data_IF_221841739951
#
_entry.id   IF_221841739951
#
_cell.length_a   1.000
_cell.length_b   1.000
_cell.length_c   1.000
_cell.angle_alpha   90.00
_cell.angle_beta   90.00
_cell.angle_gamma   90.00
#
_symmetry.space_group_name_H-M   'P 1'
#
loop_
_entity.id
_entity.type
_entity.pdbx_description
1 polymer ?
#
# COMPACT_ATOMS: atom_id res chain seq x y z
N UNK A 1 -30.46 -42.07 -19.30
CA UNK A 1 -29.91 -40.55 -19.94
C UNK A 1 -29.16 -40.04 -18.93
N UNK A 2 -28.06 -39.60 -19.32
CA UNK A 2 -27.10 -38.75 -18.45
C UNK A 2 -27.95 -36.91 -17.75
N UNK A 3 -27.41 -36.66 -16.75
CA UNK A 3 -27.40 -35.30 -16.43
C UNK A 3 -26.68 -35.21 -15.35
N UNK A 4 -25.38 -35.16 -15.37
CA UNK A 4 -24.36 -34.35 -14.63
C UNK A 4 -24.88 -32.64 -14.69
N UNK A 5 -24.65 -31.93 -13.70
CA UNK A 5 -24.43 -30.79 -13.34
C UNK A 5 -24.83 -30.56 -11.85
N UNK A 6 -23.86 -31.01 -11.13
CA UNK A 6 -23.16 -30.33 -9.82
C UNK A 6 -22.63 -29.01 -9.50
N UNK A 7 -23.61 -27.92 -9.91
CA UNK A 7 -22.98 -26.75 -10.43
C UNK A 7 -23.03 -26.39 -8.71
N UNK A 8 -22.49 -26.64 -7.58
CA UNK A 8 -22.29 -26.16 -6.34
C UNK A 8 -21.11 -24.76 -6.84
N UNK A 9 -21.39 -23.96 -7.29
CA UNK A 9 -20.90 -22.77 -7.21
C UNK A 9 -20.08 -22.45 -6.29
N UNK A 10 -18.81 -22.75 -5.97
CA UNK A 10 -18.13 -22.63 -5.06
C UNK A 10 -17.96 -21.19 -5.06
N UNK A 11 -18.52 -20.44 -4.15
CA UNK A 11 -17.92 -18.64 -4.32
C UNK A 11 -16.46 -18.74 -4.01
N UNK A 12 -15.82 -18.16 -5.54
CA UNK A 12 -14.38 -17.92 -5.52
C UNK A 12 -14.05 -17.48 -3.91
N UNK A 13 -13.11 -18.41 -3.50
CA UNK A 13 -12.78 -17.76 -2.49
C UNK A 13 -11.88 -16.56 -2.82
N UNK A 14 -12.33 -15.18 -2.01
CA UNK A 14 -11.76 -13.82 -2.61
C UNK A 14 -10.28 -14.50 -2.83
N UNK A 15 -9.39 -14.24 -3.69
CA UNK A 15 -7.83 -14.20 -3.70
C UNK A 15 -7.51 -13.54 -2.94
N UNK A 16 -7.08 -13.60 -1.88
CA UNK A 16 -6.74 -12.58 -1.19
C UNK A 16 -5.54 -12.12 -1.30
N UNK A 17 -5.45 -10.66 -2.16
CA UNK A 17 -4.41 -10.12 -2.95
C UNK A 17 -3.58 -9.69 -1.82
N UNK A 18 -2.49 -10.34 -1.89
CA UNK A 18 -1.02 -10.33 -0.95
C UNK A 18 -0.28 -8.84 -1.44
N UNK A 19 0.63 -8.22 -0.25
CA UNK A 19 1.67 -7.11 -0.65
C UNK A 19 2.55 -8.07 -1.01
N UNK A 20 3.40 -7.55 -1.69
CA UNK A 20 4.77 -8.14 -1.92
C UNK A 20 5.56 -7.32 -1.21
N UNK A 21 6.70 -8.41 -0.77
CA UNK A 21 7.77 -8.37 0.19
C UNK A 21 7.30 -8.81 1.00
N UNK A 22 8.12 -8.44 2.28
CA UNK A 22 8.16 -9.03 3.79
C UNK A 22 6.98 -8.44 4.17
N UNK A 23 6.37 -9.51 5.29
CA UNK A 23 5.22 -9.35 6.39
C UNK A 23 5.43 -7.71 6.67
N UNK A 24 4.12 -6.95 6.96
CA UNK A 24 3.62 -5.73 7.29
C UNK A 24 3.41 -6.14 8.90
N UNK A 25 4.54 -5.07 9.39
CA UNK A 25 4.36 -4.95 11.23
C UNK A 25 2.66 -5.10 11.29
N UNK A 26 2.74 -5.18 13.15
CA UNK A 26 0.83 -5.13 12.95
C UNK A 26 0.37 -3.99 13.04
N UNK A 27 1.48 -2.75 13.61
CA UNK A 27 1.16 -1.40 13.57
C UNK A 27 0.40 -0.84 12.59
N UNK A 28 0.52 -1.39 11.21
CA UNK A 28 0.78 -0.80 9.61
C UNK A 28 -0.31 -0.68 9.10
N UNK A 29 -1.74 -1.40 9.42
CA UNK A 29 -2.99 -1.50 9.07
C UNK A 29 -2.98 -1.75 7.86
N UNK A 30 -2.23 -1.98 6.80
CA UNK A 30 -2.43 -1.67 5.71
C UNK A 30 -4.01 -1.94 5.00
N UNK A 31 -4.90 -1.03 3.97
CA UNK A 31 -5.72 -1.21 2.96
C UNK A 31 -4.94 -0.93 1.88
N UNK A 32 -5.61 -2.34 0.90
CA UNK A 32 -5.36 -1.98 -0.33
C UNK A 32 -6.60 -1.21 -1.01
N UNK A 33 -5.96 -1.39 -2.38
CA UNK A 33 -6.45 -0.44 -3.37
C UNK A 33 -6.90 1.59 -2.56
N UNK A 34 -5.97 1.41 -1.91
CA UNK A 34 -6.41 3.16 -1.44
C UNK A 34 -5.26 3.84 -1.40
N UNK A 35 -5.56 5.17 -1.75
CA UNK A 35 -4.85 6.63 -1.77
C UNK A 35 -5.61 7.38 -0.71
N UNK A 36 -4.44 8.01 -0.23
CA UNK A 36 -4.77 9.26 0.83
C UNK A 36 -4.26 10.56 0.92
N UNK A 37 -4.93 11.66 0.64
CA UNK A 37 -4.85 12.78 0.57
C UNK A 37 -4.08 13.50 1.50
N UNK A 38 -2.96 13.99 1.68
CA UNK A 38 -2.82 14.65 2.75
C UNK A 38 -1.31 15.71 2.83
N UNK A 39 -0.62 16.21 3.79
CA UNK A 39 0.95 16.74 3.24
C UNK A 39 1.73 15.74 3.76
N UNK A 40 2.10 15.45 2.58
CA UNK A 40 3.45 14.22 2.60
C UNK A 40 4.88 14.75 3.48
N UNK A 41 4.91 14.28 4.36
CA UNK A 41 5.81 14.47 5.02
C UNK A 41 7.73 14.13 4.09
N UNK A 42 6.91 13.35 3.16
CA UNK A 42 8.13 12.51 2.37
C UNK A 42 7.12 11.90 0.95
N UNK A 43 7.93 12.58 -0.50
CA UNK A 43 6.86 12.40 -1.79
C UNK A 43 7.50 11.81 -2.42
N UNK A 44 6.70 10.32 -2.59
CA UNK A 44 6.16 9.53 -3.18
C UNK A 44 7.21 9.11 -4.24
N UNK A 45 7.15 10.11 -5.65
CA UNK A 45 7.74 10.76 -6.65
C UNK A 45 9.28 10.53 -6.97
N UNK A 46 9.80 10.76 -5.40
CA UNK A 46 11.06 10.92 -4.92
C UNK A 46 11.70 10.03 -3.79
N UNK A 47 10.82 9.41 -2.95
CA UNK A 47 11.17 8.21 -2.34
C UNK A 47 10.62 6.73 -3.02
N UNK A 48 11.60 6.20 -3.11
CA UNK A 48 11.55 4.88 -3.10
C UNK A 48 11.61 4.08 -1.82
N UNK A 49 10.38 2.80 -1.59
CA UNK A 49 10.92 1.72 -0.95
C UNK A 49 10.56 0.44 -1.57
N UNK A 50 11.60 -0.53 -1.05
CA UNK A 50 11.37 -1.71 -1.94
C UNK A 50 10.12 -2.92 -1.27
N UNK A 51 9.18 -2.21 -0.57
CA UNK A 51 7.95 -3.31 -0.17
C UNK A 51 6.89 -2.32 0.93
N UNK A 52 6.29 -2.22 0.84
CA UNK A 52 4.78 -1.78 2.01
C UNK A 52 5.64 -2.01 3.08
N UNK A 53 5.90 -2.53 3.94
CA UNK A 53 6.46 -2.72 4.82
C UNK A 53 7.87 -1.82 5.20
N UNK A 54 8.55 -1.53 4.17
CA UNK A 54 10.19 -0.75 4.03
C UNK A 54 9.42 0.55 4.22
N UNK A 55 8.27 1.39 3.91
CA UNK A 55 7.16 1.86 3.64
C UNK A 55 6.80 2.54 4.73
N UNK A 56 5.75 1.60 5.39
CA UNK A 56 5.41 1.79 6.76
C UNK A 56 6.69 1.88 7.83
N UNK A 57 7.57 1.24 7.80
CA UNK A 57 9.10 1.49 9.15
C UNK A 57 8.82 3.07 8.91
N UNK A 58 9.79 3.48 7.81
CA UNK A 58 10.26 4.90 7.35
C UNK A 58 9.12 5.84 7.73
N UNK A 59 7.64 5.79 7.93
CA UNK A 59 6.86 6.71 8.46
C UNK A 59 6.74 6.45 10.04
N UNK A 60 7.09 5.39 10.77
CA UNK A 60 7.27 5.04 12.56
C UNK A 60 8.23 5.36 12.34
N UNK A 61 9.55 5.06 12.22
CA UNK A 61 10.76 6.29 12.45
C UNK A 61 10.65 7.40 12.02
N UNK A 62 9.89 7.93 11.03
CA UNK A 62 9.55 9.75 10.83
C UNK A 62 8.60 9.98 11.95
N UNK A 63 8.00 9.54 12.37
CA UNK A 63 7.35 10.24 13.92
C UNK A 63 7.81 9.91 15.00
N UNK A 64 8.63 8.85 15.37
CA UNK A 64 9.53 8.76 16.44
C UNK A 64 10.38 9.73 16.75
N UNK A 65 11.21 9.94 15.55
CA UNK A 65 12.36 11.32 15.20
C UNK A 65 11.81 12.78 14.89
N UNK A 66 11.06 12.85 14.42
CA UNK A 66 10.38 14.34 14.43
C UNK A 66 10.51 15.41 15.11
N UNK A 67 11.41 16.43 14.71
CA UNK A 67 11.95 17.24 15.72
C UNK A 67 10.51 18.31 15.65
N UNK A 68 10.11 19.11 16.97
CA UNK A 68 8.71 19.63 17.30
C UNK A 68 8.30 20.44 16.42
N UNK A 69 9.56 21.15 15.22
CA UNK A 69 8.50 22.00 14.59
C UNK A 69 8.29 21.13 12.92
N UNK A 70 8.35 20.05 12.76
CA UNK A 70 8.16 19.09 11.94
C UNK A 70 6.85 18.17 12.38
N UNK A 71 5.82 18.29 10.96
CA UNK A 71 5.05 17.29 10.85
C UNK A 71 5.29 15.69 11.52
N UNK A 72 4.79 15.03 12.12
CA UNK A 72 4.88 13.73 12.16
C UNK A 72 4.01 12.60 11.13
N UNK A 73 5.46 12.00 10.77
CA UNK A 73 4.10 11.02 9.81
C UNK A 73 3.44 10.25 10.61
N UNK A 74 1.68 9.96 9.96
CA UNK A 74 0.95 9.56 10.66
C UNK A 74 -0.05 8.49 9.77
N UNK A 75 0.36 8.52 8.45
CA UNK A 75 -0.17 7.48 7.54
C UNK A 75 0.99 7.44 6.36
N UNK A 76 0.84 6.44 5.67
CA UNK A 76 1.94 5.73 4.80
C UNK A 76 0.93 5.71 3.55
N UNK A 77 1.62 5.43 2.18
CA UNK A 77 0.63 5.21 0.87
C UNK A 77 1.86 4.01 0.49
N UNK A 78 1.70 3.27 -0.30
CA UNK A 78 3.15 2.65 -1.15
C UNK A 78 2.66 2.01 -2.50
N UNK A 79 3.36 2.28 -3.89
CA UNK A 79 2.49 1.95 -4.96
C UNK A 79 3.22 0.17 -4.94
N UNK A 80 2.71 -1.04 -4.97
CA UNK A 80 3.46 -2.17 -5.66
C UNK A 80 3.46 -2.04 -6.76
N UNK A 81 2.45 -1.97 -7.80
CA UNK A 81 2.10 -2.14 -8.99
C UNK A 81 3.41 -1.80 -10.01
N UNK A 82 4.25 -2.57 -10.93
CA UNK A 82 4.62 -2.06 -11.97
C UNK A 82 4.19 -1.45 -12.77
N UNK A 83 3.26 -1.36 -13.19
CA UNK A 83 1.91 -0.79 -14.39
C UNK A 83 2.09 1.09 -13.42
N UNK A 84 2.39 1.15 -12.00
CA UNK A 84 1.80 2.43 -11.82
C UNK A 84 0.71 2.06 -10.58
N UNK A 85 0.47 3.19 -10.16
CA UNK A 85 -0.88 3.27 -9.36
C UNK A 85 -1.36 4.35 -10.06
N UNK A 86 -2.83 4.45 -9.30
CA UNK A 86 -4.05 5.67 -9.92
C UNK A 86 -3.77 6.73 -8.45
N UNK A 87 -3.10 7.96 -8.60
CA UNK A 87 -4.07 9.13 -7.40
C UNK A 87 -4.46 10.10 -8.51
N UNK A 88 -5.31 10.90 -7.90
CA UNK A 88 -6.95 11.92 -8.34
C UNK A 88 -4.97 13.02 -8.43
N UNK A 89 -4.40 13.09 -8.97
CA UNK A 89 -3.50 14.57 -9.18
C UNK A 89 -2.77 14.64 -10.16
N UNK A 90 -2.12 15.32 -10.82
CA UNK A 90 -1.43 15.74 -12.37
C UNK A 90 0.23 14.74 -12.09
N UNK A 91 0.62 14.02 -11.37
CA UNK A 91 1.51 13.38 -11.53
C UNK A 91 1.10 11.55 -12.19
N UNK A 92 2.36 11.29 -12.84
CA UNK A 92 2.37 9.62 -13.24
C UNK A 92 3.20 8.70 -11.88
N UNK A 93 2.56 8.40 -10.81
CA UNK A 93 3.08 7.68 -10.23
C UNK A 93 3.56 6.18 -10.63
N UNK A 94 4.97 5.66 -9.89
CA UNK A 94 5.25 4.82 -10.47
C UNK A 94 5.41 3.28 -9.63
N UNK A 95 5.47 2.46 -10.04
CA UNK A 95 6.45 1.31 -8.63
C UNK A 95 7.03 1.84 -7.55
N UNK A 96 6.92 1.35 -6.75
CA UNK A 96 7.92 1.54 -5.21
C UNK A 96 7.52 2.61 -4.57
N UNK A 97 6.96 3.38 -5.60
CA UNK A 97 6.53 4.85 -4.64
C UNK A 97 5.76 4.71 -2.73
N UNK A 98 6.92 5.78 -2.08
CA UNK A 98 6.85 5.81 -0.63
C UNK A 98 6.48 7.31 -0.35
#
# INVERSE_FOLDING_TARGET
>A
MNTTINSTFMPEEAEEEVLPGRPLPQECSAELHTDYGGAAVRWGLTHHKESAADCCQGCLNHAEHARPEQMKCNIWVYCPSEAGCYSPNIYEHRQQEC
#
